data_IF_057342179582
#
_entry.id   IF_057342179582
#
_cell.length_a   1.000
_cell.length_b   1.000
_cell.length_c   1.000
_cell.angle_alpha   90.00
_cell.angle_beta   90.00
_cell.angle_gamma   90.00
#
_symmetry.space_group_name_H-M   'P 1'
#
loop_
_entity.id
_entity.type
_entity.pdbx_description
1 polymer ?
#
# COMPACT_ATOMS: atom_id res chain seq x y z
N UNK A 1 10.13 -4.17 43.37
CA UNK A 1 11.27 -3.68 43.95
C UNK A 1 10.16 -1.85 44.25
N UNK A 2 9.66 -1.46 45.58
CA UNK A 2 9.47 -0.10 45.47
C UNK A 2 10.54 0.98 45.17
N UNK A 3 9.88 1.58 44.24
CA UNK A 3 10.40 2.88 44.05
C UNK A 3 10.36 3.91 44.93
N UNK A 4 11.66 4.16 44.88
CA UNK A 4 12.34 5.71 46.10
C UNK A 4 11.19 6.89 45.59
N UNK A 5 10.04 6.92 46.38
CA UNK A 5 9.54 7.75 45.81
C UNK A 5 9.49 9.12 46.75
N UNK A 6 10.35 10.30 45.77
CA UNK A 6 9.06 11.35 45.27
C UNK A 6 10.27 11.68 44.01
N UNK A 7 10.11 12.15 42.80
CA UNK A 7 10.35 12.65 41.64
C UNK A 7 8.98 13.67 41.18
N UNK A 8 9.51 14.90 41.13
CA UNK A 8 8.59 15.70 40.50
C UNK A 8 8.65 16.22 39.14
N UNK A 9 7.88 16.46 38.71
CA UNK A 9 7.76 17.06 37.06
C UNK A 9 7.03 18.04 36.89
N UNK A 10 7.70 18.85 36.24
CA UNK A 10 7.41 20.35 35.73
C UNK A 10 6.52 20.51 34.29
N UNK A 11 5.32 21.01 34.90
CA UNK A 11 4.51 21.78 33.53
C UNK A 11 4.66 22.31 32.59
N UNK A 12 5.83 22.14 31.70
CA UNK A 12 6.51 22.98 30.52
C UNK A 12 6.20 21.23 29.60
N UNK A 13 5.73 20.52 29.73
CA UNK A 13 5.18 19.25 28.82
C UNK A 13 3.72 19.83 28.05
N UNK A 14 3.48 20.41 27.01
CA UNK A 14 2.47 20.92 26.28
C UNK A 14 1.62 19.43 25.77
N UNK A 15 2.44 18.51 26.33
CA UNK A 15 1.24 17.15 26.42
C UNK A 15 1.52 16.70 27.38
N UNK A 16 0.59 16.66 28.26
CA UNK A 16 -0.37 15.56 29.22
C UNK A 16 -0.01 15.74 30.33
N UNK A 17 -1.10 15.51 31.19
CA UNK A 17 -0.94 15.15 32.77
C UNK A 17 -1.42 13.61 32.59
N UNK A 18 -2.70 13.39 31.29
CA UNK A 18 -3.37 12.23 30.81
C UNK A 18 -1.78 11.12 30.58
N UNK A 19 -0.93 11.57 30.13
CA UNK A 19 0.19 10.48 29.85
C UNK A 19 0.77 10.14 31.38
N UNK A 20 1.06 10.95 32.17
CA UNK A 20 1.79 11.32 33.60
C UNK A 20 1.08 9.79 34.09
N UNK A 21 -0.53 10.33 34.42
CA UNK A 21 -1.24 9.41 35.33
C UNK A 21 -0.99 7.80 34.29
N UNK A 22 -0.87 7.50 32.93
CA UNK A 22 -1.02 6.27 32.58
C UNK A 22 0.75 5.44 32.41
N UNK A 23 1.49 6.23 32.51
CA UNK A 23 2.57 5.93 32.65
C UNK A 23 2.86 5.37 34.18
N UNK A 24 3.14 3.64 34.86
CA UNK A 24 3.61 2.99 35.49
C UNK A 24 4.60 3.75 35.80
N UNK A 25 5.95 4.45 35.56
CA UNK A 25 7.01 5.38 36.44
C UNK A 25 6.76 6.25 36.63
N UNK A 26 5.40 7.27 36.52
CA UNK A 26 4.70 8.31 36.98
C UNK A 26 3.59 8.62 37.53
N UNK A 27 3.03 7.20 37.80
CA UNK A 27 1.82 7.83 38.57
C UNK A 27 2.05 7.88 40.16
N UNK A 28 2.90 7.65 40.51
CA UNK A 28 3.00 8.20 42.24
C UNK A 28 3.71 9.53 42.16
N UNK A 29 4.22 10.22 40.77
CA UNK A 29 4.53 11.78 41.23
C UNK A 29 3.52 12.79 41.12
N UNK A 30 3.87 13.83 41.69
CA UNK A 30 3.14 15.23 42.27
C UNK A 30 3.26 15.72 41.23
N UNK A 31 3.04 16.37 40.09
CA UNK A 31 3.04 17.45 39.48
C UNK A 31 2.70 18.77 40.01
N UNK A 32 3.79 19.42 39.87
CA UNK A 32 4.15 20.99 40.03
C UNK A 32 3.85 21.72 38.82
N UNK A 33 3.17 22.91 39.19
CA UNK A 33 3.25 23.85 37.81
C UNK A 33 4.13 25.10 38.17
N UNK A 34 5.11 25.11 36.88
CA UNK A 34 6.24 25.98 36.88
C UNK A 34 6.14 27.63 37.07
N UNK A 35 5.18 27.68 37.24
CA UNK A 35 4.20 29.04 37.66
C UNK A 35 4.45 29.06 39.22
N UNK A 36 4.43 28.11 39.88
CA UNK A 36 4.47 28.25 41.37
C UNK A 36 6.13 28.17 41.68
N UNK A 37 7.05 27.92 41.02
CA UNK A 37 8.26 27.51 41.34
C UNK A 37 9.19 29.15 41.18
N UNK A 38 8.21 30.26 41.54
CA UNK A 38 8.81 31.33 41.79
C UNK A 38 10.27 30.96 42.88
N UNK A 39 10.16 30.30 43.43
CA UNK A 39 11.27 29.69 44.56
C UNK A 39 11.89 29.03 44.50
N UNK A 40 12.81 28.47 43.93
CA UNK A 40 13.50 26.89 44.06
C UNK A 40 13.74 26.63 44.97
N UNK A 41 13.86 27.70 46.58
CA UNK A 41 14.01 26.92 47.47
C UNK A 41 12.60 25.96 48.04
N UNK A 42 11.70 26.38 47.40
CA UNK A 42 10.22 25.83 47.65
C UNK A 42 10.21 24.64 47.47
N UNK A 43 11.06 24.09 46.35
CA UNK A 43 11.30 22.97 45.61
C UNK A 43 11.93 21.88 46.85
N UNK A 44 13.06 22.65 46.16
CA UNK A 44 14.30 22.31 47.15
C UNK A 44 13.22 21.71 48.88
N UNK A 45 12.97 22.86 49.48
CA UNK A 45 12.20 22.58 51.07
C UNK A 45 11.44 21.22 50.90
N UNK A 46 10.37 21.53 49.62
CA UNK A 46 9.28 20.02 50.08
C UNK A 46 9.73 18.60 49.03
N UNK A 47 11.44 19.02 49.07
CA UNK A 47 12.01 17.14 48.61
C UNK A 47 11.90 16.50 49.78
N UNK A 48 10.64 16.03 50.08
CA UNK A 48 10.53 15.16 51.32
C UNK A 48 10.93 13.84 51.01
N UNK A 49 12.10 13.46 52.25
CA UNK A 49 12.74 12.54 51.96
C UNK A 49 12.57 11.59 53.30
N UNK A 50 10.77 10.98 52.96
CA UNK A 50 10.45 10.28 53.99
C UNK A 50 10.88 8.96 53.64
N UNK A 51 10.68 7.80 54.51
CA UNK A 51 10.53 6.19 54.23
C UNK A 51 9.44 5.61 54.33
N UNK A 52 9.74 4.97 53.31
CA UNK A 52 8.08 4.23 52.67
C UNK A 52 8.07 3.30 53.68
N UNK A 53 8.87 2.68 54.20
CA UNK A 53 8.29 1.14 55.24
C UNK A 53 8.28 1.73 56.80
N UNK A 54 8.29 3.42 57.28
CA UNK A 54 8.59 3.76 58.32
C UNK A 54 8.15 5.05 58.47
N UNK A 55 6.61 5.37 58.99
CA UNK A 55 5.81 6.29 58.94
C UNK A 55 6.47 7.39 59.92
N UNK A 56 6.63 8.78 59.07
CA UNK A 56 6.71 9.85 59.53
C UNK A 56 8.86 9.54 60.03
N UNK A 57 9.33 8.47 59.01
CA UNK A 57 10.95 8.78 59.27
C UNK A 57 11.56 9.32 58.17
N UNK A 58 12.07 10.36 58.65
CA UNK A 58 13.33 10.77 57.44
C UNK A 58 14.27 10.29 56.96
N UNK A 59 14.88 9.78 55.83
CA UNK A 59 16.26 9.49 55.47
C UNK A 59 17.23 9.97 56.42
N UNK A 60 18.07 9.37 56.94
CA UNK A 60 19.24 10.21 57.46
C UNK A 60 20.61 9.67 57.38
N UNK A 61 20.76 8.06 57.06
CA UNK A 61 21.72 7.22 56.24
C UNK A 61 21.63 7.22 55.03
N UNK A 62 22.70 6.50 54.53
CA UNK A 62 22.92 5.61 53.70
C UNK A 62 23.47 4.53 53.77
N UNK A 63 23.07 3.41 53.44
CA UNK A 63 23.94 1.98 52.94
C UNK A 63 24.62 1.66 52.22
N UNK A 64 26.16 1.53 51.90
CA UNK A 64 26.76 1.63 50.77
C UNK A 64 26.29 -0.43 50.30
N UNK A 65 26.47 -1.15 51.13
CA UNK A 65 26.70 -2.60 50.80
C UNK A 65 25.26 -2.78 50.02
N UNK A 66 24.43 -1.89 50.40
CA UNK A 66 22.71 -2.41 49.70
C UNK A 66 22.47 -1.20 49.08
N UNK A 67 23.21 0.07 48.31
CA UNK A 67 22.92 1.48 47.62
C UNK A 67 21.67 1.58 48.15
N UNK A 68 20.97 2.10 49.30
CA UNK A 68 20.07 2.00 49.72
C UNK A 68 19.81 3.46 50.58
N UNK A 69 19.09 4.43 50.65
CA UNK A 69 18.37 5.34 51.75
C UNK A 69 18.05 4.93 52.76
N UNK A 70 18.32 5.10 53.80
CA UNK A 70 17.83 4.11 55.27
C UNK A 70 17.06 5.60 56.64
N UNK A 71 16.10 5.40 56.67
CA UNK A 71 15.81 5.77 58.06
C UNK A 71 16.12 5.58 59.25
N UNK A 72 16.14 5.76 60.57
CA UNK A 72 16.54 5.41 61.70
C UNK A 72 16.50 3.83 61.93
N UNK A 73 14.83 3.65 61.70
CA UNK A 73 13.86 2.75 61.96
C UNK A 73 14.65 1.34 60.93
N UNK A 74 14.87 1.84 59.49
CA UNK A 74 15.72 1.01 58.77
C UNK A 74 16.41 0.36 58.97
N UNK A 75 17.52 1.38 59.86
CA UNK A 75 19.04 1.00 60.53
C UNK A 75 18.35 -0.22 61.45
N UNK A 76 17.63 0.30 61.98
CA UNK A 76 17.79 -0.77 63.35
C UNK A 76 16.83 -1.94 63.18
N UNK A 77 16.00 -1.74 62.47
CA UNK A 77 14.92 -3.50 62.10
C UNK A 77 15.78 -3.86 60.83
N UNK A 78 16.40 -3.61 60.16
CA UNK A 78 17.03 -4.03 58.36
C UNK A 78 18.00 -4.31 58.28
N UNK A 79 19.31 -3.23 58.70
CA UNK A 79 20.59 -3.00 58.51
C UNK A 79 21.24 -3.29 60.07
N UNK A 80 20.76 -3.70 61.20
CA UNK A 80 21.28 -4.16 62.35
C UNK A 80 22.92 -4.70 62.23
N UNK A 81 23.09 -5.50 61.19
CA UNK A 81 24.34 -6.09 61.26
C UNK A 81 25.26 -5.44 60.23
N UNK A 82 24.73 -4.49 59.15
CA UNK A 82 25.60 -4.12 58.15
C UNK A 82 26.20 -2.87 58.68
N UNK A 83 27.60 -3.03 58.75
CA UNK A 83 28.52 -2.34 58.45
C UNK A 83 29.11 -1.23 57.95
N UNK A 84 28.32 -0.73 56.76
CA UNK A 84 28.89 -0.15 55.88
C UNK A 84 27.87 1.00 55.79
N UNK A 85 26.69 1.38 57.07
CA UNK A 85 25.91 2.74 57.21
C UNK A 85 26.73 4.23 57.51
N UNK A 86 26.57 5.06 56.29
CA UNK A 86 26.79 5.99 56.71
C UNK A 86 26.26 7.24 56.76
N UNK A 87 26.09 8.41 57.38
CA UNK A 87 25.91 9.12 57.31
C UNK A 87 24.74 9.90 55.66
N UNK A 88 23.82 10.46 55.44
CA UNK A 88 24.16 10.99 54.20
C UNK A 88 24.08 12.51 54.00
N UNK A 89 25.35 13.10 55.05
CA UNK A 89 25.87 13.77 54.78
C UNK A 89 27.45 13.33 54.38
N UNK A 90 27.34 12.32 54.72
CA UNK A 90 28.71 11.73 54.29
C UNK A 90 28.48 11.23 52.87
N UNK A 91 27.31 10.72 52.87
CA UNK A 91 27.36 9.97 51.42
C UNK A 91 27.03 11.36 50.35
N UNK A 92 25.99 12.41 50.54
CA UNK A 92 26.24 13.45 49.47
C UNK A 92 27.56 14.37 49.54
N UNK A 93 28.45 14.17 50.22
CA UNK A 93 29.94 15.15 50.26
C UNK A 93 30.65 14.01 49.20
N UNK A 94 30.21 12.45 49.29
CA UNK A 94 30.95 11.93 48.33
C UNK A 94 30.36 11.75 47.32
N UNK A 95 29.14 11.67 46.76
CA UNK A 95 28.66 12.49 45.58
C UNK A 95 28.93 12.92 45.20
N UNK A 96 29.06 14.38 45.57
CA UNK A 96 29.74 15.53 45.22
C UNK A 96 30.90 15.35 44.34
N UNK A 97 31.92 15.16 45.49
CA UNK A 97 32.87 14.78 45.29
C UNK A 97 33.48 13.90 44.23
N UNK A 98 32.82 12.72 43.93
CA UNK A 98 32.81 11.68 42.56
C UNK A 98 31.88 12.33 41.63
N UNK A 99 31.22 13.34 41.34
CA UNK A 99 30.11 14.19 40.25
C UNK A 99 29.59 13.43 40.02
N UNK A 100 28.78 12.39 40.79
CA UNK A 100 27.55 11.38 40.43
C UNK A 100 26.63 11.98 40.25
N UNK A 101 26.29 13.03 40.47
CA UNK A 101 25.19 14.03 39.33
C UNK A 101 25.39 14.76 38.21
N UNK A 102 26.35 15.25 38.04
CA UNK A 102 26.86 15.44 36.36
C UNK A 102 27.75 14.18 35.75
N UNK A 103 27.36 13.31 36.13
CA UNK A 103 27.33 11.83 35.34
C UNK A 103 26.25 11.53 34.94
N UNK A 104 25.00 11.86 35.85
CA UNK A 104 24.02 11.01 36.06
C UNK A 104 23.44 11.90 34.53
N UNK A 105 23.58 13.40 34.66
CA UNK A 105 22.99 14.59 33.80
C UNK A 105 23.85 14.08 32.72
N UNK A 106 24.86 13.88 32.37
CA UNK A 106 25.51 13.41 30.56
C UNK A 106 24.95 12.08 30.55
N UNK A 107 24.69 11.15 31.13
CA UNK A 107 24.10 9.69 30.48
C UNK A 107 22.30 10.05 30.11
N UNK A 108 21.96 11.26 30.89
CA UNK A 108 20.40 11.30 30.54
C UNK A 108 20.80 11.91 29.73
N UNK A 109 21.72 12.82 29.34
CA UNK A 109 21.82 14.15 27.88
C UNK A 109 22.15 12.92 26.60
N UNK A 110 22.75 11.84 27.05
CA UNK A 110 23.31 11.11 25.95
C UNK A 110 22.15 10.01 25.44
N UNK A 111 21.48 9.49 26.62
CA UNK A 111 19.80 8.76 26.38
C UNK A 111 19.16 9.61 25.30
N UNK A 112 18.90 10.92 25.75
CA UNK A 112 18.21 11.87 25.43
C UNK A 112 18.10 12.55 23.47
N UNK A 113 19.27 12.16 23.08
CA UNK A 113 20.45 12.13 21.94
C UNK A 113 19.82 11.19 21.39
N UNK A 114 20.03 9.32 21.84
CA UNK A 114 20.15 8.63 21.34
C UNK A 114 18.68 8.26 20.58
N UNK A 115 17.86 8.68 21.92
CA UNK A 115 16.38 8.42 21.83
C UNK A 115 15.68 9.60 20.25
N UNK A 116 16.18 10.64 20.31
CA UNK A 116 15.79 11.91 19.44
C UNK A 116 16.51 11.29 18.20
N UNK A 117 17.52 10.50 17.79
CA UNK A 117 17.88 10.07 16.61
C UNK A 117 17.01 8.97 16.07
N UNK A 118 16.97 7.89 17.13
CA UNK A 118 15.96 6.76 16.83
C UNK A 118 14.48 7.21 16.48
N UNK A 119 14.04 8.10 17.24
CA UNK A 119 12.52 8.66 16.54
C UNK A 119 12.76 9.49 15.42
N UNK A 120 13.85 9.78 14.89
CA UNK A 120 14.11 10.71 13.19
C UNK A 120 14.30 9.50 12.38
N UNK A 121 15.08 8.46 12.74
CA UNK A 121 15.08 7.52 11.64
C UNK A 121 13.93 6.77 11.72
N UNK A 122 13.22 6.64 12.71
CA UNK A 122 11.27 6.02 12.63
C UNK A 122 10.80 6.82 11.96
N UNK A 123 10.74 8.31 11.85
CA UNK A 123 9.74 9.08 11.42
C UNK A 123 10.35 9.19 9.80
N UNK A 124 11.51 9.44 9.30
CA UNK A 124 11.93 8.83 8.24
C UNK A 124 11.59 7.45 6.98
N UNK A 125 11.93 6.43 8.14
CA UNK A 125 11.10 4.91 7.52
C UNK A 125 9.52 5.23 7.14
N UNK A 126 9.20 5.34 7.91
CA UNK A 126 7.41 6.44 7.18
C UNK A 126 7.56 6.79 6.74
N UNK A 127 8.32 7.46 6.08
CA UNK A 127 7.85 8.76 5.06
C UNK A 127 8.52 7.28 3.76
N UNK A 128 9.34 6.61 4.01
CA UNK A 128 10.08 5.80 2.78
C UNK A 128 9.11 4.69 2.33
N UNK A 129 7.93 4.29 3.80
CA UNK A 129 7.38 3.27 3.27
C UNK A 129 5.76 3.99 2.84
N UNK A 130 5.37 4.85 2.94
CA UNK A 130 4.40 5.67 2.32
C UNK A 130 4.93 5.97 0.88
N UNK A 131 6.14 6.04 0.30
CA UNK A 131 6.63 6.56 -1.23
C UNK A 131 6.16 5.38 -1.29
N UNK A 132 6.94 3.91 -0.69
CA UNK A 132 6.92 2.79 -1.84
C UNK A 132 5.86 2.58 -1.71
N UNK A 133 4.07 2.74 -0.92
CA UNK A 133 2.97 2.35 -1.10
C UNK A 133 2.59 3.12 -2.59
N UNK A 134 3.03 4.53 -2.30
CA UNK A 134 2.26 5.39 -3.23
C UNK A 134 2.61 5.11 -4.87
N UNK A 135 3.88 5.03 -5.01
CA UNK A 135 4.93 4.24 -6.21
C UNK A 135 4.08 2.71 -6.47
N UNK A 136 4.25 1.96 -5.80
CA UNK A 136 3.56 0.27 -5.83
C UNK A 136 1.80 0.74 -6.47
N UNK A 137 1.24 1.58 -5.94
CA UNK A 137 -0.01 1.80 -6.04
C UNK A 137 -0.11 3.00 -7.81
N UNK A 138 1.00 3.91 -7.74
CA UNK A 138 0.72 4.25 -9.18
C UNK A 138 1.40 2.93 -10.50
N UNK A 139 2.12 2.04 -9.98
CA UNK A 139 2.90 0.88 -10.90
C UNK A 139 1.46 0.02 -11.34
N UNK A 140 0.43 -0.36 -10.06
CA UNK A 140 -0.48 -1.10 -10.52
C UNK A 140 -1.53 -0.72 -11.64
N UNK A 141 -1.99 0.64 -11.24
CA UNK A 141 -2.93 1.77 -11.92
C UNK A 141 -2.41 1.83 -13.21
N UNK A 142 -0.94 1.87 -13.72
CA UNK A 142 -0.20 1.56 -15.03
C UNK A 142 -0.70 0.28 -15.57
N UNK A 143 0.10 -0.68 -14.75
CA UNK A 143 -0.14 -1.92 -15.14
C UNK A 143 -2.05 -2.37 -16.05
N UNK A 144 -2.92 -2.14 -14.87
CA UNK A 144 -4.13 -2.11 -15.26
C UNK A 144 -4.55 -1.37 -16.59
N UNK A 145 -4.18 -0.36 -16.62
CA UNK A 145 -3.72 0.37 -17.59
C UNK A 145 -3.90 -0.01 -19.17
N UNK A 146 -2.52 -0.04 -19.00
CA UNK A 146 -1.91 -1.13 -20.26
C UNK A 146 -2.35 -2.35 -21.02
N UNK A 147 -2.93 -3.23 -19.60
CA UNK A 147 -3.78 -3.96 -19.84
C UNK A 147 -4.89 -4.03 -20.63
N UNK A 148 -5.49 -2.64 -20.32
CA UNK A 148 -6.95 -2.29 -20.94
C UNK A 148 -6.57 -1.90 -22.38
N UNK A 149 -5.47 -0.91 -22.51
CA UNK A 149 -5.39 -0.92 -23.73
C UNK A 149 -5.09 -1.61 -24.75
N UNK A 150 -4.33 -2.63 -24.42
CA UNK A 150 -4.16 -3.69 -25.23
C UNK A 150 -5.24 -4.57 -25.04
N UNK A 151 -6.47 -4.65 -24.94
CA UNK A 151 -8.27 -5.37 -24.64
C UNK A 151 -8.28 -4.12 -25.98
N UNK A 152 -8.66 -3.15 -25.77
CA UNK A 152 -8.91 -2.39 -26.69
C UNK A 152 -8.50 -2.38 -27.86
N UNK A 153 -7.61 -2.32 -28.24
CA UNK A 153 -6.23 -2.76 -29.40
C UNK A 153 -7.04 -4.26 -30.35
N UNK A 154 -7.18 -5.16 -29.22
CA UNK A 154 -7.36 -6.63 -29.95
C UNK A 154 -9.23 -6.54 -30.67
N UNK A 155 -9.71 -5.48 -29.40
CA UNK A 155 -11.30 -5.39 -29.99
C UNK A 155 -11.15 -4.61 -31.69
N UNK A 156 -10.62 -3.97 -31.26
CA UNK A 156 -10.25 -2.83 -32.81
C UNK A 156 -10.55 -3.71 -33.84
N UNK A 157 -9.29 -4.74 -33.75
CA UNK A 157 -8.39 -4.97 -34.42
C UNK A 157 -9.61 -6.11 -34.96
N UNK A 158 -10.81 -7.16 -34.09
CA UNK A 158 -11.58 -8.10 -34.78
C UNK A 158 -12.27 -7.15 -35.18
N UNK A 159 -13.04 -5.72 -34.56
CA UNK A 159 -14.35 -4.97 -35.41
C UNK A 159 -13.99 -4.50 -37.00
N UNK A 160 -12.41 -4.30 -36.74
CA UNK A 160 -11.90 -3.63 -38.46
C UNK A 160 -12.47 -4.82 -39.87
N UNK A 161 -11.99 -6.08 -39.11
CA UNK A 161 -11.57 -7.71 -39.96
C UNK A 161 -13.38 -7.66 -40.01
N UNK A 162 -14.26 -8.17 -39.14
CA UNK A 162 -15.60 -7.98 -39.21
C UNK A 162 -16.14 -7.06 -40.35
N UNK A 163 -16.08 -6.01 -40.41
CA UNK A 163 -16.64 -4.92 -40.80
C UNK A 163 -16.19 -4.68 -42.81
N UNK A 164 -14.65 -5.14 -42.63
CA UNK A 164 -14.15 -6.09 -43.93
C UNK A 164 -14.84 -7.25 -44.68
N UNK A 165 -15.13 -8.13 -43.73
CA UNK A 165 -15.65 -9.08 -43.91
C UNK A 165 -17.27 -8.83 -44.95
N UNK A 166 -18.15 -8.04 -43.14
CA UNK A 166 -18.96 -7.64 -43.87
C UNK A 166 -19.97 -7.24 -45.23
N UNK A 167 -18.45 -6.08 -45.27
CA UNK A 167 -18.23 -5.59 -46.67
C UNK A 167 -17.97 -6.21 -48.00
N UNK A 168 -17.48 -7.19 -48.17
CA UNK A 168 -17.07 -8.05 -49.16
C UNK A 168 -18.05 -8.90 -49.24
N UNK A 169 -18.58 -9.59 -48.25
CA UNK A 169 -19.87 -10.54 -48.39
C UNK A 169 -20.83 -9.72 -48.63
N UNK A 170 -21.33 -8.36 -48.42
CA UNK A 170 -22.87 -7.47 -49.13
C UNK A 170 -22.09 -7.29 -50.27
N UNK A 171 -20.87 -6.82 -50.67
CA UNK A 171 -20.82 -6.60 -52.35
C UNK A 171 -20.73 -7.79 -53.21
N UNK A 172 -20.35 -8.45 -52.38
CA UNK A 172 -20.56 -9.86 -53.49
C UNK A 172 -21.91 -10.36 -53.73
N UNK A 173 -22.90 -10.61 -52.57
CA UNK A 173 -24.58 -10.45 -52.51
C UNK A 173 -24.86 -9.80 -53.43
N UNK A 174 -24.94 -8.52 -53.84
CA UNK A 174 -25.15 -7.40 -53.81
C UNK A 174 -25.48 -7.48 -55.62
N UNK A 175 -23.48 -7.74 -56.31
CA UNK A 175 -23.54 -7.90 -57.47
C UNK A 175 -24.66 -9.10 -57.76
N UNK A 176 -24.46 -9.95 -57.32
CA UNK A 176 -25.20 -11.50 -58.00
C UNK A 176 -26.65 -11.38 -58.21
N UNK A 177 -27.28 -10.20 -56.93
CA UNK A 177 -28.91 -9.97 -57.13
C UNK A 177 -28.81 -9.09 -58.55
N UNK A 178 -27.97 -8.18 -58.46
CA UNK A 178 -28.33 -7.14 -59.70
C UNK A 178 -28.21 -7.76 -60.92
N UNK A 179 -27.12 -9.18 -61.06
CA UNK A 179 -26.84 -9.57 -62.39
C UNK A 179 -28.20 -10.65 -62.45
N UNK A 180 -28.95 -11.32 -61.52
CA UNK A 180 -30.02 -12.17 -61.44
C UNK A 180 -30.98 -11.07 -61.42
N UNK A 181 -31.02 -9.87 -60.95
CA UNK A 181 -32.43 -9.06 -61.59
C UNK A 181 -32.51 -8.41 -63.21
N UNK A 182 -31.25 -8.08 -63.56
CA UNK A 182 -31.16 -7.69 -64.68
C UNK A 182 -31.66 -8.77 -65.95
N UNK A 183 -31.18 -10.36 -65.91
CA UNK A 183 -31.69 -11.28 -66.66
C UNK A 183 -33.32 -11.80 -66.53
N UNK A 184 -33.79 -11.43 -65.06
CA UNK A 184 -35.14 -11.79 -65.07
C UNK A 184 -36.00 -10.27 -65.63
N UNK A 185 -35.51 -9.23 -65.59
CA UNK A 185 -35.82 -8.00 -66.65
C UNK A 185 -35.99 -9.25 -68.18
N UNK A 186 -34.93 -8.90 -68.20
CA UNK A 186 -34.87 -9.85 -69.71
C UNK A 186 -35.68 -10.42 -70.25
N UNK A 187 -36.07 -11.69 -69.08
CA UNK A 187 -36.79 -12.74 -69.07
C UNK A 187 -38.22 -12.22 -69.46
N UNK A 188 -38.55 -11.39 -68.68
CA UNK A 188 -39.54 -11.02 -68.39
C UNK A 188 -40.32 -10.09 -70.26
N UNK A 189 -39.75 -9.58 -70.30
CA UNK A 189 -39.40 -8.65 -71.70
C UNK A 189 -39.91 -9.76 -72.79
N UNK A 190 -39.16 -10.77 -72.69
CA UNK A 190 -39.05 -11.84 -73.85
C UNK A 190 -40.17 -12.67 -73.31
N UNK A 191 -40.76 -12.95 -72.44
CA UNK A 191 -41.75 -13.29 -72.16
C UNK A 191 -43.45 -12.66 -73.14
N UNK A 192 -42.91 -11.55 -72.39
CA UNK A 192 -44.19 -10.10 -73.09
C UNK A 192 -44.24 -10.38 -74.72
N UNK A 193 -43.10 -10.16 -75.45
CA UNK A 193 -43.11 -10.20 -76.90
C UNK A 193 -43.42 -12.01 -77.68
N UNK A 194 -43.10 -13.12 -76.79
CA UNK A 194 -43.75 -14.00 -77.17
C UNK A 194 -45.20 -14.33 -77.21
N UNK A 195 -45.71 -13.83 -76.09
CA UNK A 195 -47.14 -13.59 -75.67
C UNK A 195 -47.63 -12.82 -76.59
N UNK A 196 -47.33 -11.23 -76.98
CA UNK A 196 -47.85 -10.32 -77.96
C UNK A 196 -47.66 -11.72 -79.51
N UNK A 197 -46.64 -11.69 -80.04
CA UNK A 197 -46.44 -12.64 -81.02
C UNK A 197 -47.41 -13.35 -81.37
N UNK A 198 -47.66 -14.73 -80.28
CA UNK A 198 -49.12 -15.69 -80.29
C UNK A 198 -50.18 -14.89 -80.48
N UNK A 199 -50.32 -14.26 -79.98
CA UNK A 199 -51.88 -13.70 -79.85
C UNK A 199 -52.14 -12.73 -80.98
N UNK A 200 -50.92 -11.68 -81.37
CA UNK A 200 -51.34 -10.96 -82.83
C UNK A 200 -50.72 -11.24 -83.85
N UNK A 201 -49.09 -11.91 -83.79
CA UNK A 201 -48.36 -12.13 -84.85
C UNK A 201 -48.97 -12.98 -85.40
N UNK A 202 -48.15 -13.16 -87.45
CA UNK A 202 -48.06 -14.16 -88.31
C UNK A 202 -47.66 -15.66 -88.08
N UNK A 203 -47.91 -16.61 -88.21
CA UNK A 203 -46.73 -17.63 -88.80
C UNK A 203 -45.43 -17.91 -88.86
N UNK A 204 -45.17 -16.44 -89.74
CA UNK A 204 -43.85 -16.36 -89.83
C UNK A 204 -42.81 -15.08 -88.91
N UNK A 205 -43.82 -14.78 -87.97
CA UNK A 205 -43.13 -13.61 -87.02
C UNK A 205 -43.03 -14.96 -86.06
N UNK A 206 -44.05 -15.84 -85.91
CA UNK A 206 -43.88 -16.78 -84.79
C UNK A 206 -42.65 -17.74 -84.97
N UNK A 207 -42.16 -18.04 -86.19
CA UNK A 207 -41.20 -18.97 -86.38
C UNK A 207 -39.72 -18.50 -86.37
N UNK A 208 -39.80 -17.13 -86.59
CA UNK A 208 -38.42 -16.29 -86.44
C UNK A 208 -38.10 -16.38 -85.22
N UNK A 209 -39.29 -15.47 -84.52
CA UNK A 209 -38.93 -15.17 -82.25
C UNK A 209 -38.58 -16.64 -82.09
N UNK A 210 -38.83 -18.30 -82.65
CA UNK A 210 -38.51 -19.43 -82.18
C UNK A 210 -37.64 -19.73 -81.81
N UNK A 211 -37.17 -19.53 -83.43
CA UNK A 211 -35.60 -19.45 -83.70
C UNK A 211 -34.49 -18.51 -83.19
N UNK A 212 -35.08 -17.40 -82.71
CA UNK A 212 -34.13 -16.53 -82.21
C UNK A 212 -33.60 -16.33 -80.99
N UNK A 213 -35.27 -17.47 -80.03
CA UNK A 213 -35.05 -17.90 -78.47
C UNK A 213 -34.24 -19.06 -78.64
N UNK A 214 -34.33 -20.12 -79.35
CA UNK A 214 -33.50 -21.31 -79.16
C UNK A 214 -32.59 -21.08 -78.44
N UNK A 215 -31.67 -20.54 -78.92
CA UNK A 215 -29.96 -20.47 -78.47
C UNK A 215 -29.44 -19.46 -77.20
N UNK A 216 -30.83 -18.64 -77.09
CA UNK A 216 -30.62 -17.95 -75.67
C UNK A 216 -31.60 -19.00 -74.62
N UNK A 217 -32.61 -19.77 -74.77
CA UNK A 217 -32.73 -20.27 -73.94
C UNK A 217 -31.67 -21.47 -73.44
N UNK A 218 -30.95 -22.16 -74.18
CA UNK A 218 -30.09 -22.90 -73.87
C UNK A 218 -28.44 -22.10 -73.28
N UNK A 219 -28.17 -20.72 -73.35
CA UNK A 219 -27.44 -20.16 -72.35
C UNK A 219 -28.11 -20.01 -71.18
N UNK A 220 -29.33 -19.38 -71.59
CA UNK A 220 -29.92 -19.45 -69.91
C UNK A 220 -30.04 -20.20 -68.85
N UNK A 221 -30.26 -22.04 -69.46
CA UNK A 221 -30.35 -23.05 -68.44
C UNK A 221 -29.02 -23.56 -68.45
N UNK A 222 -28.08 -23.04 -69.14
CA UNK A 222 -26.52 -23.16 -68.77
C UNK A 222 -25.94 -22.35 -67.61
N UNK A 223 -26.75 -21.00 -67.44
CA UNK A 223 -26.01 -20.41 -66.67
C UNK A 223 -27.00 -21.04 -65.54
N UNK A 224 -28.32 -21.03 -65.33
CA UNK A 224 -29.06 -21.59 -64.22
C UNK A 224 -28.73 -22.93 -63.83
N UNK A 225 -28.38 -23.75 -63.99
CA UNK A 225 -27.22 -24.84 -63.72
C UNK A 225 -25.85 -24.38 -63.18
N UNK A 226 -25.41 -23.38 -63.28
CA UNK A 226 -23.89 -23.14 -63.22
C UNK A 226 -24.48 -21.84 -61.93
N UNK A 227 -25.61 -21.86 -61.83
CA UNK A 227 -25.96 -20.50 -60.63
C UNK A 227 -26.39 -21.24 -59.15
N UNK A 228 -27.01 -22.38 -59.37
CA UNK A 228 -27.73 -23.43 -58.73
C UNK A 228 -27.05 -24.18 -58.11
N UNK A 229 -25.62 -24.15 -58.96
CA UNK A 229 -24.34 -25.33 -58.24
C UNK A 229 -23.34 -24.60 -57.54
N UNK A 230 -23.03 -22.96 -57.64
CA UNK A 230 -22.85 -22.38 -57.31
C UNK A 230 -23.41 -21.36 -56.21
N UNK A 231 -24.71 -21.51 -55.84
CA UNK A 231 -25.51 -20.44 -54.96
C UNK A 231 -24.92 -20.49 -53.44
N UNK A 232 -24.19 -19.50 -53.32
CA UNK A 232 -23.37 -19.69 -52.00
C UNK A 232 -24.12 -18.32 -50.58
N UNK A 233 -24.84 -19.10 -50.15
CA UNK A 233 -25.59 -18.58 -48.61
C UNK A 233 -23.85 -18.30 -47.64
N UNK A 234 -23.67 -17.18 -47.90
CA UNK A 234 -22.79 -16.19 -46.62
C UNK A 234 -23.03 -16.19 -45.31
N UNK A 235 -22.23 -16.69 -44.37
CA UNK A 235 -22.86 -17.01 -43.03
C UNK A 235 -21.59 -16.11 -42.59
N UNK A 236 -21.68 -15.17 -40.99
CA UNK A 236 -20.01 -14.89 -40.88
C UNK A 236 -20.43 -15.58 -39.01
N UNK A 237 -19.55 -16.06 -39.06
CA UNK A 237 -19.25 -16.68 -37.53
C UNK A 237 -17.79 -16.20 -36.80
N UNK A 238 -18.44 -15.75 -34.97
CA UNK A 238 -17.23 -15.68 -34.50
C UNK A 238 -16.73 -16.42 -33.73
N UNK A 239 -15.42 -16.78 -34.01
CA UNK A 239 -14.83 -17.90 -32.58
C UNK A 239 -13.82 -17.15 -31.41
N UNK A 240 -14.15 -17.13 -30.43
CA UNK A 240 -12.87 -16.94 -29.45
C UNK A 240 -11.51 -17.95 -29.15
N UNK A 241 -10.66 -17.29 -29.07
CA UNK A 241 -9.38 -17.85 -28.61
C UNK A 241 -9.62 -18.36 -27.13
N UNK A 242 -9.25 -19.93 -27.35
CA UNK A 242 -8.93 -20.55 -25.92
C UNK A 242 -8.50 -19.77 -25.08
N UNK A 243 -7.16 -19.55 -25.96
CA UNK A 243 -6.42 -18.79 -24.69
C UNK A 243 -7.25 -17.66 -24.19
N UNK A 244 -7.85 -16.42 -24.93
CA UNK A 244 -8.69 -15.83 -23.97
C UNK A 244 -9.98 -16.11 -23.11
N UNK A 245 -11.04 -17.04 -23.15
CA UNK A 245 -11.91 -17.82 -22.52
C UNK A 245 -11.14 -18.24 -21.57
N UNK A 246 -9.70 -18.76 -21.47
CA UNK A 246 -8.98 -19.31 -20.05
C UNK A 246 -8.56 -18.27 -19.35
N UNK A 247 -8.72 -17.01 -19.51
CA UNK A 247 -7.63 -16.19 -18.87
C UNK A 247 -8.01 -15.13 -17.58
N UNK A 248 -9.34 -15.90 -17.01
CA UNK A 248 -9.43 -15.92 -16.07
C UNK A 248 -9.09 -17.26 -15.02
N UNK A 249 -8.89 -18.21 -15.90
CA UNK A 249 -8.78 -19.18 -14.83
C UNK A 249 -7.08 -19.22 -15.07
N UNK A 250 -6.31 -18.29 -15.48
CA UNK A 250 -4.84 -18.01 -15.28
C UNK A 250 -4.32 -16.91 -14.58
N UNK A 251 -5.42 -16.17 -14.77
CA UNK A 251 -4.71 -14.77 -14.01
C UNK A 251 -5.35 -14.58 -12.56
N UNK A 252 -5.04 -15.02 -11.04
CA UNK A 252 -5.62 -15.39 -9.81
C UNK A 252 -4.91 -13.33 -9.46
N UNK A 253 -4.04 -13.43 -9.53
CA UNK A 253 -3.58 -11.79 -9.02
C UNK A 253 -2.74 -11.01 -9.38
N UNK A 254 -2.51 -9.92 -8.92
CA UNK A 254 -1.50 -9.08 -10.08
C UNK A 254 -0.28 -9.20 -9.64
N UNK A 255 -0.18 -9.58 -8.50
CA UNK A 255 1.51 -9.51 -7.56
C UNK A 255 1.02 -9.93 -6.14
N UNK A 256 2.45 -9.92 -5.55
CA UNK A 256 2.28 -10.22 -3.83
C UNK A 256 3.04 -9.09 -3.34
N UNK A 257 2.83 -8.90 -2.32
CA UNK A 257 3.10 -7.74 -1.46
C UNK A 257 4.32 -8.41 0.01
N UNK A 258 5.34 -8.07 -0.12
CA UNK A 258 6.36 -8.79 0.54
C UNK A 258 7.06 -7.63 1.54
N UNK A 259 7.07 -7.74 3.16
CA UNK A 259 7.33 -6.99 4.06
C UNK A 259 8.42 -7.38 4.64
N UNK A 260 9.90 -7.18 4.23
CA UNK A 260 11.68 -7.36 4.52
C UNK A 260 12.12 -7.08 5.71
N UNK A 261 11.92 -7.20 6.78
CA UNK A 261 12.61 -6.83 7.51
C UNK A 261 14.27 -7.11 7.89
N UNK A 262 14.79 -5.64 7.70
CA UNK A 262 16.34 -5.80 7.80
C UNK A 262 16.95 -5.27 8.78
N UNK A 263 17.81 -5.55 9.71
CA UNK A 263 18.19 -4.99 10.87
C UNK A 263 19.14 -3.62 10.71
N UNK A 264 18.52 -2.69 11.13
CA UNK A 264 19.31 -0.98 10.43
C UNK A 264 20.42 -1.07 11.90
N UNK A 265 21.65 -1.60 11.26
CA UNK A 265 23.09 -1.25 12.82
C UNK A 265 22.89 0.46 12.71
N UNK A 266 22.37 0.94 13.47
CA UNK A 266 22.19 1.90 14.08
C UNK A 266 23.94 2.12 15.15
N UNK A 267 24.32 2.58 14.60
CA UNK A 267 26.21 2.48 15.06
C UNK A 267 25.82 3.51 16.19
N UNK A 268 25.03 3.51 17.34
CA UNK A 268 24.84 4.13 18.62
C UNK A 268 26.37 4.06 19.16
N UNK A 269 27.11 5.22 19.09
CA UNK A 269 28.80 5.06 19.59
C UNK A 269 28.32 5.54 21.38
N UNK A 270 28.58 5.08 22.31
CA UNK A 270 28.01 5.93 23.50
C UNK A 270 29.61 6.27 23.86
N UNK A 271 29.69 7.46 23.71
CA UNK A 271 30.72 7.83 23.94
C UNK A 271 31.21 7.51 26.11
N UNK A 272 32.54 6.93 26.33
CA UNK A 272 32.77 7.04 27.29
C UNK A 272 33.09 7.36 28.07
N UNK A 273 32.07 7.96 29.17
CA UNK A 273 32.53 8.67 30.14
C UNK A 273 33.53 8.76 30.73
N UNK A 274 34.18 9.60 30.72
CA UNK A 274 36.05 9.20 31.61
C UNK A 274 35.56 8.76 33.11
N UNK A 275 35.92 8.01 32.96
CA UNK A 275 36.12 7.43 34.83
C UNK A 275 37.21 8.22 35.39
N UNK A 276 36.72 9.19 35.81
CA UNK A 276 37.85 9.78 36.80
C UNK A 276 38.29 8.52 37.95
N UNK A 277 39.42 8.54 37.39
CA UNK A 277 40.44 7.62 38.80
C UNK A 277 40.39 8.69 40.13
N UNK A 278 39.84 8.62 41.32
CA UNK A 278 40.73 9.64 42.45
C UNK A 278 41.78 8.48 42.15
N UNK A 279 43.38 9.34 42.04
CA UNK A 279 44.19 8.85 42.82
C UNK A 279 44.33 8.90 44.64
N UNK A 280 44.27 7.92 45.31
CA UNK A 280 44.85 7.81 46.46
C UNK A 280 45.79 8.29 46.45
N UNK A 281 46.48 9.34 46.92
CA UNK A 281 47.64 9.48 47.43
C UNK A 281 48.03 9.40 48.96
N UNK A 282 48.49 8.30 48.89
CA UNK A 282 49.09 8.43 50.73
C UNK A 282 50.33 8.85 50.84
N UNK A 283 50.46 9.21 51.85
CA UNK A 283 51.12 10.09 52.63
C UNK A 283 50.56 9.26 54.38
#
# INVERSE_FOLDING_TARGET
MPSVGVSIVLKDCVQTEKHHKKSKTSITHRLIPLLKLKDISDFLRNFTQTCCDHTGGSFTFYCKSHDKLCCPGCVTIHQKECHEIITLGEASVDAKKNGKIEDLGVRMKEALTTLSELENHKKENIGMINAQRNGIRTTLSEMRRKVNDYLDSLEMRIEEKLLQAHKECIEKLETQTKDLEKRTETLKTWQSDITMVKDYGSDIHSFVMSKSLENLMTELETFNKKSTENFIGLNLSFVTSTTFENLQNTVHALGEISVNKSSTELIITPRKSARIKSKLVVK
#
